data_IF_579905523333
#
_entry.id   IF_579905523333
#
_cell.length_a   1.000
_cell.length_b   1.000
_cell.length_c   1.000
_cell.angle_alpha   90.00
_cell.angle_beta   90.00
_cell.angle_gamma   90.00
#
_symmetry.space_group_name_H-M   'P 1'
#
loop_
_entity.id
_entity.type
_entity.pdbx_description
1 polymer ?
#
# COMPACT_ATOMS: atom_id res chain seq x y z
N UNK A 1 -12.21 3.20 3.19
CA UNK A 1 -12.01 3.07 4.50
C UNK A 1 -12.89 5.00 5.29
N UNK A 2 -13.22 5.78 4.92
CA UNK A 2 -13.66 6.54 6.06
C UNK A 2 -14.80 6.35 6.94
N UNK A 3 -15.50 4.93 6.46
CA UNK A 3 -15.90 3.96 7.53
C UNK A 3 -14.87 3.23 8.70
N UNK A 4 -14.36 2.84 8.24
CA UNK A 4 -13.07 2.43 9.29
C UNK A 4 -12.73 3.34 10.29
N UNK A 5 -12.50 4.60 9.94
CA UNK A 5 -11.69 5.69 11.18
C UNK A 5 -12.97 6.40 11.45
N UNK A 6 -13.85 6.33 11.33
CA UNK A 6 -15.38 6.46 12.30
C UNK A 6 -15.73 5.20 12.93
N UNK A 7 -15.70 4.43 12.77
CA UNK A 7 -15.81 3.04 13.19
C UNK A 7 -14.80 2.77 14.88
N UNK A 8 -13.38 3.47 14.07
CA UNK A 8 -12.52 3.11 15.81
C UNK A 8 -11.87 4.16 15.94
N UNK A 9 -12.74 5.87 15.90
CA UNK A 9 -12.92 6.63 16.55
C UNK A 9 -11.45 6.83 16.62
N UNK A 10 -10.62 7.54 15.50
CA UNK A 10 -9.60 7.90 15.07
C UNK A 10 -9.73 9.31 14.68
N UNK A 11 -9.16 10.46 14.87
CA UNK A 11 -8.80 11.64 15.18
C UNK A 11 -9.09 12.34 13.40
N UNK A 12 -9.76 13.30 13.05
CA UNK A 12 -10.11 13.84 11.93
C UNK A 12 -9.28 14.03 10.95
N UNK A 13 -7.84 14.04 11.71
CA UNK A 13 -6.80 14.45 11.35
C UNK A 13 -6.83 13.37 9.79
N UNK A 14 -7.12 12.12 10.19
CA UNK A 14 -6.68 10.86 9.61
C UNK A 14 -7.97 10.94 7.67
N UNK A 15 -8.96 11.53 8.32
CA UNK A 15 -9.90 11.65 7.24
C UNK A 15 -9.21 12.72 5.95
N UNK A 16 -8.58 13.33 5.77
CA UNK A 16 -7.38 13.83 5.39
C UNK A 16 -6.17 13.09 4.17
N UNK A 17 -6.22 11.94 4.83
CA UNK A 17 -4.76 11.58 4.58
C UNK A 17 -5.56 10.30 3.48
N UNK A 18 -6.59 9.56 4.64
CA UNK A 18 -7.19 8.35 3.47
C UNK A 18 -7.27 8.45 1.70
N UNK A 19 -7.89 9.58 1.19
CA UNK A 19 -8.23 9.77 -0.04
C UNK A 19 -6.45 9.75 -0.73
N UNK A 20 -5.19 10.64 -0.13
CA UNK A 20 -3.89 10.03 -0.38
C UNK A 20 -3.43 8.95 -0.43
N UNK A 21 -3.57 7.92 0.64
CA UNK A 21 -3.35 6.90 0.43
C UNK A 21 -3.54 5.89 -0.93
N UNK A 22 -4.95 6.27 -0.76
CA UNK A 22 -5.55 5.32 -1.86
C UNK A 22 -5.36 5.82 -3.36
N UNK A 23 -5.20 6.84 -3.69
CA UNK A 23 -4.43 7.86 -4.60
C UNK A 23 -3.25 6.87 -5.01
N UNK A 24 -2.43 7.23 -3.91
CA UNK A 24 -0.78 7.01 -3.76
C UNK A 24 -0.52 5.05 -4.46
N UNK A 25 -1.75 4.19 -3.75
CA UNK A 25 -1.37 2.96 -3.75
C UNK A 25 -1.86 2.96 -5.51
N UNK A 26 -2.99 3.37 -5.68
CA UNK A 26 -3.40 3.21 -6.85
C UNK A 26 -2.21 3.63 -8.22
N UNK A 27 -1.53 4.91 -7.70
CA UNK A 27 -0.66 5.55 -8.66
C UNK A 27 1.00 4.00 -8.63
N UNK A 28 1.21 3.45 -7.81
CA UNK A 28 1.77 2.55 -7.60
C UNK A 28 1.40 0.76 -8.00
N UNK A 29 0.30 0.73 -7.95
CA UNK A 29 -0.51 -0.44 -8.44
C UNK A 29 -0.04 -0.27 -10.30
N UNK A 30 -1.05 1.27 -10.49
CA UNK A 30 -0.26 1.80 -12.61
C UNK A 30 0.29 1.27 -12.86
N UNK A 31 1.59 1.71 -11.90
CA UNK A 31 3.40 1.81 -12.42
C UNK A 31 3.72 0.66 -12.74
N UNK A 32 3.36 -0.46 -11.37
CA UNK A 32 4.09 -1.75 -11.76
C UNK A 32 3.58 -2.64 -12.82
N UNK A 33 2.34 -2.14 -12.90
CA UNK A 33 1.69 -2.85 -14.04
C UNK A 33 2.05 -2.83 -15.44
N UNK A 34 2.52 -1.47 -15.49
CA UNK A 34 3.60 -1.01 -16.69
C UNK A 34 5.11 -1.01 -16.71
N UNK A 35 5.79 -1.52 -15.61
CA UNK A 35 7.23 -1.16 -15.44
C UNK A 35 7.91 -2.63 -14.91
N UNK A 36 6.85 -3.69 -13.84
CA UNK A 36 7.05 -4.85 -13.85
C UNK A 36 6.08 -6.01 -14.39
N UNK A 37 6.69 -6.54 -15.99
CA UNK A 37 6.11 -7.34 -16.73
C UNK A 37 6.27 -8.12 -16.27
N UNK A 38 5.63 -9.36 -16.28
CA UNK A 38 5.47 -10.95 -15.80
C UNK A 38 6.24 -11.26 -17.54
N UNK A 39 7.54 -12.18 -17.24
CA UNK A 39 8.03 -12.83 -18.54
C UNK A 39 8.07 -14.36 -17.43
N UNK A 40 8.69 -15.22 -18.58
CA UNK A 40 8.99 -16.33 -18.33
C UNK A 40 9.70 -16.66 -16.92
N UNK A 41 10.66 -15.67 -16.57
CA UNK A 41 11.76 -15.78 -15.85
C UNK A 41 11.49 -14.90 -14.72
N UNK A 42 10.60 -14.11 -14.69
CA UNK A 42 9.29 -13.21 -13.74
C UNK A 42 8.30 -13.38 -13.43
N UNK A 43 7.79 -14.37 -13.60
CA UNK A 43 6.29 -15.04 -13.65
C UNK A 43 5.30 -14.60 -12.73
N UNK A 44 6.23 -14.14 -11.53
CA UNK A 44 5.61 -13.93 -10.51
C UNK A 44 5.35 -12.26 -10.19
N UNK A 45 5.41 -11.69 -11.29
CA UNK A 45 5.54 -9.94 -11.33
C UNK A 45 3.68 -9.79 -12.02
N UNK A 46 2.52 -10.96 -12.11
CA UNK A 46 1.38 -10.51 -11.46
C UNK A 46 0.80 -9.76 -11.11
N UNK A 47 0.68 -8.41 -10.65
CA UNK A 47 -0.13 -7.85 -9.79
C UNK A 47 -1.27 -7.89 -10.49
N UNK A 48 -2.42 -7.91 -9.51
CA UNK A 48 -4.23 -7.61 -9.86
C UNK A 48 -4.65 -6.86 -8.87
N UNK A 49 -5.74 -6.61 -8.85
CA UNK A 49 -7.12 -5.88 -8.08
C UNK A 49 -6.70 -6.39 -6.21
N UNK A 50 -6.02 -7.82 -6.17
CA UNK A 50 -6.10 -8.26 -4.45
C UNK A 50 -5.28 -7.78 -4.22
N UNK A 51 -3.68 -7.32 -4.85
CA UNK A 51 -2.61 -6.82 -4.68
C UNK A 51 -2.79 -5.16 -3.42
N UNK A 52 -3.79 -4.62 -4.02
CA UNK A 52 -4.50 -3.27 -4.12
C UNK A 52 -5.08 -3.28 -2.94
N UNK A 53 -6.29 -4.54 -2.94
CA UNK A 53 -6.82 -4.74 -1.45
C UNK A 53 -5.77 -5.35 -0.82
N UNK A 54 -4.99 -6.16 -0.71
CA UNK A 54 -3.93 -6.06 0.74
C UNK A 54 -3.79 -5.52 1.06
N UNK A 55 -2.85 -4.13 0.57
CA UNK A 55 -2.52 -3.02 1.25
C UNK A 55 -3.15 -2.22 2.04
N UNK A 56 -4.52 -2.11 1.35
CA UNK A 56 -5.95 -1.19 1.69
C UNK A 56 -6.01 -1.65 3.01
N UNK A 57 -6.41 -3.40 3.02
CA UNK A 57 -6.19 -3.91 4.33
C UNK A 57 -5.61 -4.17 5.25
N UNK A 58 -4.23 -4.22 4.78
CA UNK A 58 -3.05 -4.11 6.09
C UNK A 58 -2.64 -2.59 6.65
N UNK A 59 -3.64 -1.68 6.25
CA UNK A 59 -3.73 -0.13 6.50
C UNK A 59 -4.93 -0.52 7.38
N UNK A 60 -6.03 -0.77 6.97
CA UNK A 60 -7.04 -0.81 7.91
C UNK A 60 -7.30 -2.19 9.52
N UNK A 61 -5.97 -3.02 9.43
CA UNK A 61 -5.76 -3.42 10.50
C UNK A 61 -5.23 -2.73 11.94
N UNK A 62 -4.54 -1.60 11.45
CA UNK A 62 -4.62 -0.64 12.11
C UNK A 62 -5.61 0.11 13.68
N UNK A 63 -5.41 0.67 14.22
CA UNK A 63 -5.65 0.89 15.76
C UNK A 63 -5.13 2.34 16.09
N UNK A 64 -6.05 3.14 16.53
CA UNK A 64 -5.61 4.52 17.29
C UNK A 64 -4.39 4.20 18.60
N UNK A 65 -3.89 3.19 19.20
CA UNK A 65 -2.80 3.28 19.55
C UNK A 65 -1.85 2.67 19.24
N UNK A 66 -1.72 2.17 17.72
CA UNK A 66 -0.52 1.53 16.93
C UNK A 66 -0.12 2.50 16.05
N UNK A 67 -1.50 3.58 15.64
CA UNK A 67 -1.47 4.75 14.53
C UNK A 67 -1.70 6.25 15.42
N UNK A 68 -0.85 6.45 16.36
CA UNK A 68 -1.46 7.97 16.89
C UNK A 68 -1.06 9.37 16.14
N UNK A 69 -0.86 9.17 15.06
CA UNK A 69 -0.76 10.26 14.10
C UNK A 69 -0.79 9.96 12.61
N UNK A 70 -0.95 10.73 11.79
CA UNK A 70 -0.95 10.54 10.39
C UNK A 70 0.16 10.25 9.61
N UNK A 71 0.98 10.84 10.38
CA UNK A 71 2.58 10.30 9.95
C UNK A 71 2.64 8.70 10.05
N UNK A 72 2.53 8.30 11.37
CA UNK A 72 2.85 6.91 11.55
C UNK A 72 1.57 6.19 10.62
N UNK A 73 0.48 6.47 9.67
CA UNK A 73 -0.88 5.61 9.22
C UNK A 73 -0.11 5.97 7.58
N UNK A 74 0.98 6.81 7.72
CA UNK A 74 1.63 6.75 6.22
C UNK A 74 3.21 5.69 6.32
N UNK A 75 3.60 5.49 7.04
CA UNK A 75 4.71 4.70 7.90
C UNK A 75 3.98 3.28 6.86
N UNK A 76 2.67 3.32 7.98
CA UNK A 76 2.39 1.73 7.53
C UNK A 76 1.67 1.69 6.47
N UNK A 77 1.53 2.33 5.65
CA UNK A 77 1.11 2.32 3.84
C UNK A 77 2.41 1.90 3.74
N UNK A 78 4.00 2.71 3.75
CA UNK A 78 5.30 2.06 3.31
C UNK A 78 5.16 1.13 3.20
N UNK A 79 5.25 0.26 5.09
CA UNK A 79 5.24 -0.59 5.15
C UNK A 79 4.44 -1.95 4.12
N UNK A 80 3.26 -1.98 4.10
CA UNK A 80 2.43 -2.65 3.06
C UNK A 80 2.51 -2.60 1.67
N UNK A 81 2.88 -1.53 1.31
CA UNK A 81 3.68 -1.34 -0.34
C UNK A 81 4.90 -2.35 -0.31
N UNK A 82 5.74 -2.01 0.12
CA UNK A 82 7.11 -2.91 0.41
C UNK A 82 6.76 -4.34 0.83
N UNK A 83 5.73 -5.02 1.60
CA UNK A 83 5.45 -6.39 1.86
C UNK A 83 4.83 -6.83 0.62
N UNK A 84 4.12 -6.28 0.10
CA UNK A 84 3.03 -6.40 -0.91
C UNK A 84 3.77 -6.77 -2.47
N UNK A 85 4.29 -5.77 -2.94
CA UNK A 85 5.21 -5.47 -3.68
C UNK A 85 6.78 -5.75 -3.84
N UNK A 86 7.35 -4.97 -2.85
CA UNK A 86 9.10 -5.00 -2.68
C UNK A 86 9.34 -6.51 -2.64
N UNK A 87 8.44 -7.88 -1.85
CA UNK A 87 9.03 -8.57 -1.22
C UNK A 87 9.15 -9.54 -2.50
N UNK A 88 8.22 -9.38 -3.57
CA UNK A 88 8.46 -10.25 -4.93
C UNK A 88 9.29 -9.46 -6.00
N UNK A 89 10.49 -8.72 -5.73
CA UNK A 89 11.44 -8.28 -6.54
C UNK A 89 12.40 -8.74 -6.23
N UNK A 90 13.19 -9.34 -7.33
CA UNK A 90 14.19 -10.27 -7.51
C UNK A 90 15.51 -9.36 -8.24
N UNK A 91 15.50 -8.78 -8.94
CA UNK A 91 16.93 -7.75 -9.66
C UNK A 91 16.85 -6.47 -8.65
N UNK A 92 17.71 -6.09 -8.30
CA UNK A 92 18.04 -4.84 -7.67
C UNK A 92 17.95 -3.70 -8.49
N UNK A 93 17.85 -3.89 -9.86
CA UNK A 93 17.02 -2.68 -11.17
C UNK A 93 15.90 -2.68 -10.56
N UNK A 94 14.73 -3.61 -10.66
CA UNK A 94 13.61 -3.43 -9.72
C UNK A 94 13.40 -3.12 -8.67
N UNK A 95 14.37 -3.29 -7.85
CA UNK A 95 14.02 -3.00 -6.31
C UNK A 95 14.38 -1.67 -5.98
N UNK A 96 15.67 -1.20 -6.81
CA UNK A 96 15.77 0.51 -7.14
C UNK A 96 14.47 0.93 -7.82
N UNK A 97 13.88 0.62 -8.13
CA UNK A 97 12.75 1.40 -8.61
C UNK A 97 11.46 1.96 -8.02
N UNK A 98 11.15 0.83 -6.86
CA UNK A 98 10.62 1.13 -5.82
C UNK A 98 11.13 2.03 -4.83
#
# INVERSE_FOLDING_TARGET
MEWHITAKNFNDQFKLVIPMIVQATLSVYKASLLSLLPTPAKSHYLFNLRDFSRVIQGIALGDPESCPDPAAMKRNWIHEILRVFYDRLIDDDDRKWL
#
